data_IF_398770418132
#
_entry.id   IF_398770418132
#
_cell.length_a   1.000
_cell.length_b   1.000
_cell.length_c   1.000
_cell.angle_alpha   90.00
_cell.angle_beta   90.00
_cell.angle_gamma   90.00
#
_symmetry.space_group_name_H-M   'P 1'
#
loop_
_entity.id
_entity.type
_entity.pdbx_description
1 polymer ?
#
# COMPACT_ATOMS: atom_id res chain seq x y z
N UNK A 1 -16.53 -6.22 18.21
CA UNK A 1 -14.89 -5.29 18.59
C UNK A 1 -15.01 -3.95 17.62
N UNK A 2 -14.43 -2.94 17.83
CA UNK A 2 -14.23 -1.71 17.61
C UNK A 2 -13.16 -1.78 17.35
N UNK A 3 -12.73 -1.16 15.85
CA UNK A 3 -11.18 -0.83 15.40
C UNK A 3 -11.12 0.73 14.61
N UNK A 4 -9.99 0.95 15.22
CA UNK A 4 -9.36 2.38 14.81
C UNK A 4 -8.69 2.04 13.49
N UNK A 5 -9.60 3.15 12.40
CA UNK A 5 -8.66 2.87 10.46
C UNK A 5 -7.95 3.74 10.43
N UNK A 6 -6.68 3.96 10.39
CA UNK A 6 -5.73 5.00 10.26
C UNK A 6 -5.29 5.23 8.56
N UNK A 7 -5.97 5.75 7.35
CA UNK A 7 -5.24 6.37 6.54
C UNK A 7 -4.75 7.31 5.78
N UNK A 8 -3.74 7.89 6.56
CA UNK A 8 -2.92 8.53 5.87
C UNK A 8 -2.52 9.36 4.16
N UNK A 9 -3.49 8.52 3.48
CA UNK A 9 -3.53 8.70 1.95
C UNK A 9 -4.43 8.06 1.36
N UNK A 10 -6.20 8.60 1.59
CA UNK A 10 -6.96 8.50 1.49
C UNK A 10 -7.80 8.94 0.20
N UNK A 11 -7.34 7.96 -1.12
CA UNK A 11 -7.53 8.51 -2.48
C UNK A 11 -7.36 6.95 -3.02
N UNK A 12 -7.61 6.78 -4.27
CA UNK A 12 -7.68 5.67 -5.23
C UNK A 12 -7.34 4.79 -4.70
N UNK A 13 -7.15 3.63 -4.50
CA UNK A 13 -7.18 1.95 -3.75
C UNK A 13 -6.77 2.14 -2.59
N UNK A 14 -6.65 2.81 -2.07
CA UNK A 14 -6.41 3.42 -0.45
C UNK A 14 -8.08 3.26 -0.05
N UNK A 15 -8.52 4.42 -0.66
CA UNK A 15 -9.63 4.91 0.05
C UNK A 15 -10.74 3.10 -0.58
N UNK A 16 -10.59 3.36 -2.03
CA UNK A 16 -11.28 1.67 -1.76
C UNK A 16 -11.18 0.68 -1.69
N UNK A 17 -10.29 0.04 -0.76
CA UNK A 17 -9.64 -1.03 -0.03
C UNK A 17 -10.21 -0.40 1.59
N UNK A 18 -9.92 0.47 2.43
CA UNK A 18 -10.68 1.14 3.83
C UNK A 18 -12.41 1.29 3.39
N UNK A 19 -12.91 1.57 2.72
CA UNK A 19 -14.17 1.68 2.20
C UNK A 19 -14.95 0.61 2.11
N UNK A 20 -14.27 -0.05 1.32
CA UNK A 20 -14.50 -1.66 1.38
C UNK A 20 -14.27 -2.48 2.51
N UNK A 21 -13.82 -2.43 3.38
CA UNK A 21 -13.47 -3.07 4.50
C UNK A 21 -14.17 -2.93 4.92
N UNK A 22 -14.82 -1.55 5.87
CA UNK A 22 -15.77 -0.99 6.42
C UNK A 22 -16.98 -1.66 5.92
N UNK A 23 -17.57 -1.47 5.17
CA UNK A 23 -18.36 -1.63 4.47
C UNK A 23 -18.91 -3.36 4.46
N UNK A 24 -17.74 -4.12 3.98
CA UNK A 24 -18.17 -5.84 3.98
C UNK A 24 -17.69 -6.10 5.55
N UNK A 25 -17.61 -5.56 6.69
CA UNK A 25 -17.18 -6.30 8.05
C UNK A 25 -18.14 -5.58 8.81
N UNK A 26 -18.07 -7.01 9.76
CA UNK A 26 -19.21 -7.63 11.16
C UNK A 26 -18.95 -6.45 12.04
N UNK A 27 -17.71 -5.86 12.30
CA UNK A 27 -16.93 -4.88 13.39
C UNK A 27 -17.12 -3.54 12.70
N UNK A 28 -17.36 -2.50 13.99
CA UNK A 28 -17.24 -1.23 13.83
C UNK A 28 -16.07 -0.46 14.07
N UNK A 29 -15.97 0.22 12.90
CA UNK A 29 -14.83 1.28 12.51
C UNK A 29 -14.94 2.70 12.75
N UNK A 30 -14.07 3.81 13.52
CA UNK A 30 -14.00 4.68 13.01
C UNK A 30 -12.70 5.41 12.52
N UNK A 31 -13.21 5.55 11.11
CA UNK A 31 -12.02 5.45 10.54
C UNK A 31 -11.68 7.54 10.59
N UNK A 32 -10.01 7.67 10.45
CA UNK A 32 -9.34 8.72 10.38
C UNK A 32 -8.39 9.01 9.01
N UNK A 33 -8.75 9.86 8.41
CA UNK A 33 -8.07 10.23 7.06
C UNK A 33 -7.18 11.23 6.97
N UNK A 34 -6.43 11.07 5.81
CA UNK A 34 -5.93 12.35 5.37
C UNK A 34 -5.96 12.50 3.68
N UNK A 35 -5.87 13.61 3.09
CA UNK A 35 -6.24 13.89 1.62
C UNK A 35 -5.00 13.09 1.36
N UNK A 36 -4.66 11.88 -0.04
CA UNK A 36 -4.19 11.79 -1.06
C UNK A 36 -3.45 12.90 -1.69
N UNK A 37 -2.05 13.42 -1.21
CA UNK A 37 -1.44 14.22 -1.77
C UNK A 37 -0.26 13.83 -0.70
N UNK A 38 1.16 14.26 -1.39
CA UNK A 38 1.94 14.72 -0.34
C UNK A 38 2.19 13.37 0.18
N UNK A 39 2.57 12.55 -0.35
CA UNK A 39 3.58 11.17 0.65
C UNK A 39 4.34 11.31 1.05
N UNK A 40 5.26 11.62 0.36
CA UNK A 40 6.55 12.10 1.30
C UNK A 40 6.35 12.90 2.83
N UNK A 41 5.25 13.92 3.20
CA UNK A 41 4.71 14.31 4.28
C UNK A 41 4.05 13.56 4.53
N UNK A 42 3.15 12.25 4.25
CA UNK A 42 2.17 11.23 5.18
C UNK A 42 3.10 11.01 5.88
N UNK A 43 4.23 9.94 5.02
CA UNK A 43 5.32 9.12 5.67
C UNK A 43 5.96 9.97 7.10
N UNK A 44 6.39 10.96 7.34
CA UNK A 44 7.01 11.48 8.29
C UNK A 44 5.79 12.51 8.72
N UNK A 45 5.12 13.02 8.83
CA UNK A 45 4.16 13.82 9.20
C UNK A 45 2.53 13.62 9.71
N UNK A 46 2.13 12.32 9.03
CA UNK A 46 0.85 11.54 9.81
C UNK A 46 0.71 11.41 10.93
N UNK A 47 1.46 10.63 11.50
CA UNK A 47 1.57 10.04 12.72
C UNK A 47 1.26 11.11 13.85
N UNK A 48 2.38 12.59 13.89
CA UNK A 48 2.56 13.69 14.42
C UNK A 48 0.94 14.33 14.69
N UNK A 49 -0.07 14.37 13.65
CA UNK A 49 -1.06 15.06 13.40
C UNK A 49 -2.18 13.80 14.38
N UNK A 50 -2.02 12.38 13.75
CA UNK A 50 -2.98 11.78 14.07
C UNK A 50 -2.99 11.38 15.15
N UNK A 51 -2.12 11.38 15.90
CA UNK A 51 -1.58 11.20 17.89
C UNK A 51 -2.59 12.13 18.55
N UNK A 52 -2.73 13.01 17.97
CA UNK A 52 -3.42 14.58 18.54
C UNK A 52 -4.71 14.47 18.30
N UNK A 53 -5.05 13.77 16.91
CA UNK A 53 -6.64 14.01 16.74
C UNK A 53 -7.30 13.22 17.42
N UNK A 54 -6.27 11.66 17.80
CA UNK A 54 -7.37 10.84 18.28
C UNK A 54 -6.99 10.78 19.45
N UNK A 55 -7.99 10.88 20.72
CA UNK A 55 -7.86 11.16 21.65
C UNK A 55 -7.55 9.89 22.74
N UNK A 56 -8.77 8.89 22.59
CA UNK A 56 -8.63 7.73 23.56
C UNK A 56 -8.40 6.60 22.54
N UNK A 57 -7.06 6.04 22.08
CA UNK A 57 -6.21 5.54 21.31
C UNK A 57 -7.04 3.73 22.06
N UNK A 58 -6.58 3.74 23.34
CA UNK A 58 -6.65 2.64 24.21
C UNK A 58 -8.31 2.02 24.30
N UNK A 59 -9.12 3.08 23.74
CA UNK A 59 -10.51 2.22 23.73
C UNK A 59 -10.88 1.48 22.31
N UNK A 60 -9.85 1.66 21.71
CA UNK A 60 -10.21 0.42 20.47
C UNK A 60 -9.35 -1.17 20.51
N UNK A 61 -10.00 -1.99 20.13
CA UNK A 61 -9.51 -3.70 20.19
C UNK A 61 -8.45 -4.02 19.47
N UNK A 62 -8.36 -2.95 18.19
CA UNK A 62 -6.83 -2.88 16.91
C UNK A 62 -7.44 -1.49 16.49
N UNK A 63 -5.84 -1.35 15.92
CA UNK A 63 -5.32 -0.58 14.77
C UNK A 63 -5.50 -1.23 13.13
N UNK A 64 -5.75 -0.45 12.46
CA UNK A 64 -5.62 -0.88 11.14
C UNK A 64 -4.78 0.56 10.34
N UNK A 65 -3.70 0.73 9.58
CA UNK A 65 -2.75 1.51 8.78
C UNK A 65 -2.75 0.94 7.82
N UNK A 66 -2.24 1.75 6.79
CA UNK A 66 -1.12 1.66 5.82
C UNK A 66 0.20 2.26 5.81
N UNK A 67 0.95 1.63 5.50
CA UNK A 67 2.15 1.70 5.17
C UNK A 67 2.95 2.94 5.38
N UNK A 68 2.01 3.81 4.44
CA UNK A 68 2.12 5.30 4.58
C UNK A 68 2.31 6.18 5.61
N UNK A 69 1.93 5.64 7.03
CA UNK A 69 1.94 5.96 8.41
C UNK A 69 3.36 5.49 8.89
N UNK A 70 4.54 6.32 9.46
CA UNK A 70 5.01 5.79 10.33
C UNK A 70 4.43 5.40 11.90
N UNK A 71 4.08 3.80 11.33
CA UNK A 71 3.52 2.96 13.38
C UNK A 71 4.77 3.41 14.36
N UNK A 72 5.96 3.33 13.93
CA UNK A 72 7.05 3.12 15.32
C UNK A 72 6.96 4.72 16.03
N UNK A 73 6.63 5.83 14.73
CA UNK A 73 6.50 7.22 15.48
C UNK A 73 5.13 7.58 16.31
N UNK A 74 3.75 6.73 16.12
CA UNK A 74 2.33 6.72 16.51
C UNK A 74 2.69 5.64 17.59
N UNK A 75 3.28 4.41 17.80
CA UNK A 75 3.20 3.97 19.02
C UNK A 75 3.95 4.81 20.05
N UNK A 76 5.14 5.31 19.78
CA UNK A 76 6.26 6.06 20.56
C UNK A 76 5.31 7.17 21.23
N UNK A 77 4.39 7.99 20.48
CA UNK A 77 3.29 9.18 20.77
C UNK A 77 2.40 8.36 21.93
N UNK A 78 1.85 7.53 21.85
CA UNK A 78 0.39 6.89 22.56
C UNK A 78 1.20 6.42 23.40
N UNK A 79 2.21 5.60 23.15
CA UNK A 79 2.95 4.41 24.49
C UNK A 79 2.27 3.13 24.53
N UNK A 80 1.76 3.03 26.43
CA UNK A 80 1.40 1.74 26.46
C UNK A 80 -0.48 1.66 25.83
N UNK A 81 -0.84 3.18 25.31
CA UNK A 81 -2.08 2.92 24.81
C UNK A 81 -2.28 3.08 23.46
N UNK A 82 -1.40 2.38 22.82
CA UNK A 82 -1.58 1.84 21.03
C UNK A 82 -2.37 0.82 21.57
N UNK A 83 -3.18 0.44 20.59
CA UNK A 83 -3.63 -0.70 20.61
C UNK A 83 -3.03 -1.95 19.57
N UNK A 84 -3.02 -2.71 19.52
CA UNK A 84 -2.57 -3.93 18.87
C UNK A 84 -2.54 -3.66 16.89
N UNK A 85 -1.97 -3.71 16.04
CA UNK A 85 -1.51 -2.91 14.98
C UNK A 85 -1.67 -3.68 14.28
N UNK A 86 -2.60 -3.55 12.86
CA UNK A 86 -2.20 -4.25 11.87
C UNK A 86 -2.20 -3.34 10.34
N UNK A 87 -0.63 -3.56 10.19
CA UNK A 87 -0.20 -2.59 8.62
C UNK A 87 -0.68 -3.38 7.11
N UNK A 88 -1.41 -2.30 6.33
CA UNK A 88 -1.44 -2.98 4.99
C UNK A 88 -0.60 -2.17 3.84
N UNK A 89 0.10 -3.18 3.51
CA UNK A 89 1.04 -2.22 2.52
C UNK A 89 0.25 -2.43 0.98
N UNK A 90 0.07 -0.69 0.46
CA UNK A 90 -0.28 -0.92 -0.53
C UNK A 90 0.46 -1.12 -1.52
N UNK A 91 1.73 -0.39 -1.13
CA UNK A 91 2.97 -0.42 -1.99
C UNK A 91 4.33 -0.21 -0.67
N UNK A 92 5.29 0.17 -1.02
CA UNK A 92 6.20 0.38 -0.47
C UNK A 92 7.76 0.77 -1.33
N UNK A 93 8.36 2.10 -0.31
CA UNK A 93 9.49 2.10 -0.77
C UNK A 93 10.67 1.42 -1.01
N UNK A 94 11.17 0.16 -0.28
CA UNK A 94 12.22 -0.40 -1.24
C UNK A 94 12.02 -0.55 -2.38
N UNK A 95 10.69 -1.28 -3.03
CA UNK A 95 10.68 -1.61 -4.40
C UNK A 95 9.60 -0.90 -4.89
N UNK A 96 9.24 0.41 -4.65
CA UNK A 96 8.67 1.52 -5.67
C UNK A 96 9.26 1.71 -7.11
N UNK A 97 8.99 1.89 -8.10
CA UNK A 97 9.26 2.45 -9.10
C UNK A 97 10.06 3.87 -9.36
N UNK A 98 11.10 4.30 -9.20
CA UNK A 98 11.44 5.52 -9.28
C UNK A 98 11.30 6.60 -10.81
N UNK A 99 10.73 7.79 -11.17
CA UNK A 99 11.10 8.42 -12.10
C UNK A 99 13.04 8.01 -12.80
N UNK A 100 12.90 8.23 -13.51
CA UNK A 100 14.35 8.31 -14.29
C UNK A 100 15.20 10.02 -13.51
N UNK A 101 16.47 9.10 -13.29
CA UNK A 101 16.99 10.26 -12.84
C UNK A 101 17.03 10.24 -11.44
N UNK A 102 15.58 9.88 -10.64
CA UNK A 102 15.65 9.74 -9.29
C UNK A 102 16.20 8.25 -8.62
N UNK A 103 16.99 8.88 -7.16
CA UNK A 103 17.47 8.02 -6.30
C UNK A 103 16.46 7.99 -5.05
N UNK A 104 16.61 6.38 -4.91
CA UNK A 104 16.19 6.00 -3.65
C UNK A 104 16.18 7.07 -2.37
N UNK A 105 15.09 7.60 -1.67
CA UNK A 105 15.68 7.93 -0.61
C UNK A 105 15.31 7.17 0.46
N UNK A 106 16.75 6.63 0.90
CA UNK A 106 16.86 5.83 2.28
C UNK A 106 15.84 6.03 3.21
N UNK A 107 15.29 6.94 4.00
CA UNK A 107 14.55 7.48 5.10
C UNK A 107 13.04 7.26 5.04
N UNK A 108 12.44 6.89 3.24
CA UNK A 108 11.13 6.20 3.50
C UNK A 108 11.16 4.29 3.56
N UNK A 109 12.56 3.65 3.05
CA UNK A 109 12.45 2.94 3.23
C UNK A 109 12.74 2.23 4.76
N UNK A 110 13.29 2.73 5.59
CA UNK A 110 13.72 2.78 7.04
C UNK A 110 12.02 3.06 7.69
N UNK A 111 11.32 3.89 7.22
CA UNK A 111 10.16 3.99 7.82
C UNK A 111 9.12 2.62 7.56
N UNK A 112 9.27 2.28 6.03
CA UNK A 112 8.58 0.78 5.51
C UNK A 112 9.48 -0.21 6.93
N UNK A 113 10.54 -0.44 7.25
CA UNK A 113 10.79 -0.86 7.73
C UNK A 113 10.64 -1.11 9.37
N UNK A 114 10.35 0.05 9.96
CA UNK A 114 10.51 0.12 11.38
C UNK A 114 8.75 0.29 11.24
N UNK A 115 8.02 0.17 10.90
CA UNK A 115 6.70 0.63 10.31
C UNK A 115 6.00 -1.28 10.25
N UNK A 116 6.90 -1.69 9.18
CA UNK A 116 6.98 -3.72 9.58
C UNK A 116 7.61 -4.27 11.19
N UNK A 117 8.29 -3.43 11.95
CA UNK A 117 8.79 -4.22 12.49
C UNK A 117 7.89 -4.54 13.45
N UNK A 118 7.30 -2.55 14.01
CA UNK A 118 6.43 -2.11 14.99
C UNK A 118 4.91 -2.69 14.67
N UNK A 119 4.26 -3.59 13.78
CA UNK A 119 3.28 -3.97 13.36
C UNK A 119 2.81 -5.56 13.66
N UNK A 120 1.57 -5.26 14.80
CA UNK A 120 1.38 -7.34 15.31
C UNK A 120 1.57 -7.98 13.84
N UNK A 121 0.58 -7.72 13.01
CA UNK A 121 0.83 -8.31 11.59
C UNK A 121 1.14 -7.33 10.33
N UNK A 122 1.17 -7.75 9.16
CA UNK A 122 1.98 -6.92 8.48
C UNK A 122 1.01 -8.01 7.02
N UNK A 123 0.01 -7.03 6.28
CA UNK A 123 -0.60 -7.48 4.77
C UNK A 123 0.22 -6.84 3.98
N UNK A 124 0.37 -7.74 3.15
CA UNK A 124 0.74 -7.21 1.56
C UNK A 124 -0.58 -7.39 0.36
N UNK A 125 -0.99 -6.35 -0.63
CA UNK A 125 -1.86 -6.78 -1.00
C UNK A 125 -1.61 -7.64 -2.55
N UNK A 126 -0.68 -8.20 -2.53
CA UNK A 126 -0.40 -9.40 -3.35
C UNK A 126 1.43 -10.70 -3.07
N UNK A 127 1.16 -11.54 -3.63
CA UNK A 127 2.32 -12.40 -3.68
C UNK A 127 3.40 -11.79 -3.98
N UNK A 128 3.81 -10.96 -4.99
CA UNK A 128 4.42 -10.45 -6.33
C UNK A 128 4.86 -9.22 -4.98
N UNK A 129 3.95 -8.16 -4.59
CA UNK A 129 4.58 -6.87 -3.48
C UNK A 129 5.33 -7.76 -2.16
N UNK A 130 4.78 -8.57 -1.78
CA UNK A 130 5.26 -9.44 -0.36
C UNK A 130 7.07 -10.13 -0.93
N UNK A 131 6.95 -10.47 -2.13
CA UNK A 131 7.90 -11.15 -2.61
C UNK A 131 9.35 -9.73 -2.53
N UNK A 132 8.54 -8.89 -3.49
CA UNK A 132 9.50 -7.86 -4.33
C UNK A 132 10.32 -7.08 -2.73
N UNK A 133 9.46 -6.85 -1.93
CA UNK A 133 9.85 -6.47 -0.73
C UNK A 133 10.94 -7.03 0.31
N UNK A 134 10.48 -8.73 0.54
CA UNK A 134 11.44 -9.19 0.91
C UNK A 134 12.55 -9.50 0.50
N UNK A 135 12.78 -9.62 -1.13
CA UNK A 135 13.76 -9.70 -2.02
C UNK A 135 14.88 -8.27 -1.81
N UNK A 136 13.90 -7.02 -2.05
CA UNK A 136 15.00 -6.32 -1.64
C UNK A 136 15.62 -5.74 -0.34
N UNK A 137 15.01 -6.31 0.63
CA UNK A 137 15.14 -5.73 1.99
C UNK A 137 16.70 -6.22 2.06
N UNK A 138 17.19 -7.62 2.41
CA UNK A 138 18.56 -7.78 2.17
C UNK A 138 19.55 -6.57 1.79
N UNK A 139 18.95 -6.64 0.53
CA UNK A 139 19.70 -5.20 -0.23
C UNK A 139 19.87 -4.11 0.59
N UNK A 140 19.33 -3.65 0.96
CA UNK A 140 18.78 -2.29 1.39
C UNK A 140 19.60 -1.91 2.97
N UNK A 141 19.56 -3.56 3.56
CA UNK A 141 20.20 -3.20 4.95
C UNK A 141 21.55 -3.55 4.49
N UNK A 142 22.15 -4.34 3.53
CA UNK A 142 24.04 -3.98 3.15
C UNK A 142 24.55 -2.53 2.89
N UNK A 143 23.35 -1.84 2.99
CA UNK A 143 23.69 0.07 2.24
C UNK A 143 24.24 0.41 3.47
N UNK A 144 24.35 0.05 4.33
CA UNK A 144 24.50 0.42 5.58
C UNK A 144 25.82 0.15 5.73
N UNK A 145 26.41 1.19 6.05
CA UNK A 145 28.49 0.75 6.41
C UNK A 145 28.53 -0.28 7.41
N UNK A 146 28.11 0.20 8.18
CA UNK A 146 27.96 -0.77 10.07
C UNK A 146 26.83 -1.02 10.61
N UNK A 147 27.08 -1.72 12.06
CA UNK A 147 25.96 -2.33 12.50
C UNK A 147 24.50 -2.92 11.89
N UNK A 148 24.72 -3.49 11.03
CA UNK A 148 23.54 -4.39 9.72
C UNK A 148 22.76 -5.08 10.31
N UNK A 149 21.46 -4.93 10.60
CA UNK A 149 20.13 -4.95 11.73
C UNK A 149 19.92 -6.62 10.77
N UNK A 150 20.24 -7.39 10.46
CA UNK A 150 20.26 -8.52 9.21
C UNK A 150 18.66 -9.30 10.00
N UNK A 151 18.51 -9.38 11.29
CA UNK A 151 17.44 -10.55 11.65
C UNK A 151 16.11 -9.17 11.34
N UNK A 152 16.33 -8.07 10.95
CA UNK A 152 14.76 -7.58 10.56
C UNK A 152 13.65 -7.80 9.65
N UNK A 153 14.93 -8.80 8.38
CA UNK A 153 14.27 -9.80 7.63
C UNK A 153 13.11 -10.63 8.19
N UNK A 154 13.06 -11.59 8.63
CA UNK A 154 12.92 -12.45 9.91
C UNK A 154 11.65 -11.98 10.28
N UNK A 155 12.01 -10.87 11.38
CA UNK A 155 11.15 -10.91 12.11
C UNK A 155 9.50 -10.32 11.69
N UNK A 156 9.55 -9.45 10.65
CA UNK A 156 9.09 -8.74 9.39
C UNK A 156 8.25 -9.94 8.66
N UNK A 157 9.34 -10.93 8.69
CA UNK A 157 8.18 -12.37 7.73
C UNK A 157 7.78 -13.03 8.53
N UNK A 158 8.15 -12.88 9.71
CA UNK A 158 7.10 -13.69 10.86
C UNK A 158 5.69 -13.66 10.95
N UNK A 159 5.40 -12.41 10.59
CA UNK A 159 4.26 -11.54 10.69
C UNK A 159 3.33 -11.34 9.71
N UNK A 160 4.13 -11.11 8.74
CA UNK A 160 3.46 -11.03 6.82
C UNK A 160 2.66 -12.26 6.65
N UNK A 161 1.68 -11.60 5.84
CA UNK A 161 0.95 -12.77 4.87
C UNK A 161 0.37 -11.44 3.88
N UNK A 162 0.07 -12.31 2.71
CA UNK A 162 -0.96 -11.14 1.66
C UNK A 162 -2.03 -11.23 2.39
N UNK A 163 -3.01 -10.85 1.96
CA UNK A 163 -4.23 -10.55 1.34
C UNK A 163 -4.46 -8.92 0.00
N UNK A 164 -5.16 -9.66 -0.63
CA UNK A 164 -5.31 -9.09 -1.85
C UNK A 164 -6.69 -8.11 -1.87
N UNK A 165 -6.57 -7.31 -2.44
CA UNK A 165 -7.68 -6.06 -2.43
C UNK A 165 -8.94 -6.62 -2.83
N UNK A 166 -10.02 -6.37 -2.62
CA UNK A 166 -11.47 -7.00 -3.47
C UNK A 166 -11.61 -6.10 -4.23
N UNK A 167 -12.00 -6.65 -5.14
CA UNK A 167 -12.61 -5.65 -6.18
C UNK A 167 -14.63 -5.30 -6.08
N UNK A 168 -15.25 -4.23 -6.39
CA UNK A 168 -16.72 -4.18 -6.52
C UNK A 168 -16.93 -4.40 -7.93
N UNK A 169 -17.75 -5.45 -8.29
CA UNK A 169 -18.47 -5.40 -9.33
C UNK A 169 -19.80 -5.43 -9.31
N UNK A 170 -20.74 -4.47 -10.26
CA UNK A 170 -22.26 -4.64 -10.31
C UNK A 170 -22.45 -5.82 -10.27
N UNK A 171 -23.89 -6.12 -9.36
CA UNK A 171 -24.24 -7.50 -9.31
C UNK A 171 -25.66 -8.31 -10.47
N UNK A 172 -25.21 -8.90 -10.72
CA UNK A 172 -25.83 -9.16 -11.81
C UNK A 172 -25.42 -9.94 -12.65
N UNK A 173 -25.68 -10.35 -14.37
CA UNK A 173 -25.00 -11.01 -15.11
C UNK A 173 -24.69 -9.57 -16.13
N UNK A 174 -23.48 -9.84 -16.67
CA UNK A 174 -22.49 -9.17 -17.48
C UNK A 174 -23.14 -9.23 -18.78
N UNK A 175 -23.76 -8.54 -19.34
CA UNK A 175 -24.28 -8.57 -20.89
C UNK A 175 -23.05 -8.58 -21.72
N UNK A 176 -22.55 -9.79 -22.30
CA UNK A 176 -21.35 -9.58 -22.79
C UNK A 176 -21.82 -9.53 -24.37
N UNK A 177 -21.83 -7.94 -25.10
CA UNK A 177 -22.33 -8.35 -26.28
C UNK A 177 -21.55 -9.28 -27.34
N UNK A 178 -21.74 -10.02 -28.18
CA UNK A 178 -20.92 -10.77 -29.09
C UNK A 178 -20.32 -10.14 -29.86
N UNK A 179 -19.18 -9.87 -30.07
CA UNK A 179 -17.71 -9.22 -30.67
C UNK A 179 -18.27 -9.41 -32.16
N UNK A 180 -18.65 -8.63 -32.67
CA UNK A 180 -19.11 -8.75 -34.46
C UNK A 180 -17.60 -9.33 -35.13
N UNK A 181 -17.31 -9.31 -35.78
CA UNK A 181 -15.93 -10.02 -36.43
C UNK A 181 -15.43 -8.91 -37.45
N UNK A 182 -16.70 -8.35 -37.94
CA UNK A 182 -16.11 -7.17 -38.88
C UNK A 182 -16.71 -5.72 -38.12
N UNK A 183 -16.09 -5.47 -37.22
CA UNK A 183 -15.95 -4.76 -36.54
C UNK A 183 -14.62 -4.56 -35.63
N UNK A 184 -13.55 -3.51 -35.95
CA UNK A 184 -12.21 -3.70 -35.10
C UNK A 184 -12.02 -4.23 -34.08
N UNK A 185 -11.32 -4.74 -33.40
CA UNK A 185 -10.84 -4.99 -32.15
C UNK A 185 -10.70 -4.03 -31.41
N UNK A 186 -11.11 -3.83 -30.23
CA UNK A 186 -11.29 -3.24 -28.81
C UNK A 186 -10.45 -3.50 -28.21
N UNK A 187 -9.37 -2.62 -28.09
CA UNK A 187 -8.21 -2.78 -27.16
C UNK A 187 -8.70 -1.52 -25.82
N UNK A 188 -8.49 -2.28 -24.75
CA UNK A 188 -8.66 -1.47 -24.25
C UNK A 188 -7.29 -0.99 -22.64
N UNK A 189 -6.72 -0.34 -22.60
CA UNK A 189 -5.47 -0.16 -21.74
C UNK A 189 -5.86 1.32 -20.66
N UNK A 190 -6.34 0.74 -19.69
CA UNK A 190 -7.09 1.39 -18.63
C UNK A 190 -5.81 1.65 -17.49
N UNK A 191 -4.82 2.49 -17.62
CA UNK A 191 -3.74 3.18 -16.76
C UNK A 191 -3.00 4.38 -17.06
N UNK A 192 -2.94 5.09 -16.03
CA UNK A 192 -2.14 6.69 -16.08
C UNK A 192 -1.60 6.68 -16.98
N UNK A 193 -1.00 7.56 -17.47
CA UNK A 193 0.32 8.01 -18.49
C UNK A 193 1.65 8.29 -17.60
N UNK A 194 1.99 7.50 -16.93
CA UNK A 194 3.22 7.24 -15.92
C UNK A 194 4.05 6.06 -16.76
N UNK A 195 5.08 6.73 -16.56
CA UNK A 195 6.60 5.91 -16.93
C UNK A 195 6.26 4.65 -16.39
N UNK A 196 6.10 3.77 -14.97
CA UNK A 196 6.14 2.33 -15.03
C UNK A 196 4.76 1.72 -15.63
N UNK A 197 3.69 2.20 -16.36
CA UNK A 197 2.77 1.94 -16.80
C UNK A 197 3.16 1.52 -18.40
N UNK A 198 4.35 2.02 -19.09
CA UNK A 198 5.19 2.05 -20.50
C UNK A 198 3.88 2.06 -21.46
N UNK A 199 3.30 3.64 -21.36
CA UNK A 199 2.40 3.65 -22.42
C UNK A 199 2.99 3.55 -23.85
N UNK A 200 4.34 3.76 -24.19
CA UNK A 200 4.93 4.15 -24.98
C UNK A 200 5.36 2.52 -25.71
N UNK A 201 5.31 1.52 -24.93
CA UNK A 201 5.64 0.04 -25.62
C UNK A 201 4.40 0.05 -25.67
N UNK A 202 3.22 0.55 -25.37
CA UNK A 202 2.19 -0.39 -25.38
C UNK A 202 1.41 0.00 -26.99
N UNK A 203 2.44 1.54 -27.13
CA UNK A 203 1.24 2.20 -28.82
C UNK A 203 2.40 1.28 -29.40
N UNK A 204 2.97 1.50 -28.82
CA UNK A 204 4.67 0.76 -30.20
C UNK A 204 3.79 -0.65 -30.73
N UNK A 205 3.79 -1.15 -29.92
CA UNK A 205 2.56 -2.29 -30.42
C UNK A 205 1.67 -2.27 -30.93
N UNK A 206 0.91 -1.67 -30.98
CA UNK A 206 -0.44 -0.92 -31.86
C UNK A 206 0.30 -0.96 -32.81
N UNK A 207 1.02 0.23 -32.77
CA UNK A 207 1.58 0.50 -34.62
C UNK A 207 2.31 -1.01 -35.23
N UNK A 208 3.05 -1.78 -34.52
CA UNK A 208 3.53 -2.79 -34.79
C UNK A 208 2.24 -4.05 -35.38
N UNK A 209 0.95 -3.92 -34.90
CA UNK A 209 -0.18 -4.43 -35.27
C UNK A 209 -0.46 -4.32 -36.26
N UNK A 210 -0.94 -2.82 -36.22
CA UNK A 210 -1.30 -2.55 -37.66
C UNK A 210 -0.58 -2.25 -38.62
N UNK A 211 0.50 -2.58 -38.73
CA UNK A 211 1.74 -2.55 -40.07
C UNK A 211 1.75 -4.13 -40.41
N UNK A 212 1.50 -5.37 -39.71
CA UNK A 212 1.17 -6.65 -39.75
C UNK A 212 -0.03 -6.90 -41.04
N UNK A 213 -0.97 -5.60 -40.53
CA UNK A 213 -2.22 -6.44 -41.28
C UNK A 213 -3.04 -7.31 -40.25
#
# INVERSE_FOLDING_TARGET
>A
MKFLFLEPFYGGSHRDFADGWIKHSRHRFDLFTLPARFWKWRMRGAALYLAKKVQNPAEYDGLITSSLLSLSDLKALWGGDCPRALVYFHENQLSYPLPPGETMDYQFGFTDVTTGLAADRVLFNSQTHMDAFFGSLPGFIKMMPEYRPNWVVDRIRAKATVLYPGCNYPAGPVKLRPWDLDEPPLIIWNHRWEFDKSPETFFAALESVLSAG
#
